data_IF_848457130551
#
_entry.id   IF_848457130551
#
_cell.length_a   1.000
_cell.length_b   1.000
_cell.length_c   1.000
_cell.angle_alpha   90.00
_cell.angle_beta   90.00
_cell.angle_gamma   90.00
#
_symmetry.space_group_name_H-M   'P 1'
#
loop_
_entity.id
_entity.type
_entity.pdbx_description
1 polymer ?
#
# COMPACT_ATOMS: atom_id res chain seq x y z
N UNK A 1 36.39 -3.47 -7.53
CA UNK A 1 34.71 -4.10 -7.05
C UNK A 1 35.11 -5.46 -7.70
N UNK A 2 34.63 -6.43 -6.49
CA UNK A 2 34.90 -8.01 -6.75
C UNK A 2 33.37 -8.18 -7.57
N UNK A 3 33.52 -8.29 -8.81
CA UNK A 3 32.63 -8.91 -9.72
C UNK A 3 31.72 -10.48 -8.81
N UNK A 4 32.79 -11.17 -8.33
CA UNK A 4 32.47 -12.47 -8.13
C UNK A 4 32.01 -12.45 -6.49
N UNK A 5 32.04 -11.48 -5.55
CA UNK A 5 31.01 -11.06 -4.59
C UNK A 5 30.06 -10.64 -4.95
N UNK A 6 29.50 -9.85 -5.19
CA UNK A 6 28.27 -8.62 -6.00
C UNK A 6 27.81 -9.78 -6.91
N UNK A 7 28.29 -11.09 -7.42
CA UNK A 7 26.91 -12.35 -7.90
C UNK A 7 26.62 -13.14 -7.01
N UNK A 8 27.46 -13.14 -5.86
CA UNK A 8 26.94 -14.46 -5.10
C UNK A 8 26.20 -13.71 -3.65
N UNK A 9 26.26 -12.03 -3.85
CA UNK A 9 25.60 -11.44 -3.10
C UNK A 9 24.22 -11.64 -3.50
N UNK A 10 24.40 -10.94 -5.23
CA UNK A 10 22.75 -10.79 -5.74
C UNK A 10 21.58 -11.97 -5.88
N UNK A 11 22.77 -13.30 -5.57
CA UNK A 11 21.79 -14.58 -5.82
C UNK A 11 21.44 -14.43 -4.44
N UNK A 12 22.11 -14.68 -3.22
CA UNK A 12 21.71 -14.38 -2.03
C UNK A 12 20.56 -13.56 -1.95
N UNK A 13 20.55 -12.19 -2.05
CA UNK A 13 19.43 -11.26 -1.72
C UNK A 13 18.07 -11.77 -2.72
N UNK A 14 18.44 -12.16 -3.32
CA UNK A 14 17.18 -12.54 -4.66
C UNK A 14 16.45 -13.86 -3.48
N UNK A 15 16.75 -14.58 -2.63
CA UNK A 15 16.17 -15.59 -1.81
C UNK A 15 15.29 -15.09 -1.09
N UNK A 16 15.48 -13.92 -0.68
CA UNK A 16 14.89 -13.12 0.47
C UNK A 16 13.61 -12.17 -0.43
N UNK A 17 13.53 -12.07 -1.58
CA UNK A 17 12.34 -11.50 -2.58
C UNK A 17 10.92 -11.97 -2.42
N UNK A 18 10.88 -13.44 -2.70
CA UNK A 18 9.98 -13.86 -1.90
C UNK A 18 8.99 -12.98 -0.33
N UNK A 19 9.77 -13.28 1.02
CA UNK A 19 9.63 -11.88 2.12
C UNK A 19 9.02 -11.01 1.37
N UNK A 20 9.98 -10.53 0.76
CA UNK A 20 9.41 -8.95 0.46
C UNK A 20 8.14 -8.92 -0.42
N UNK A 21 7.93 -9.98 -1.14
CA UNK A 21 6.75 -9.96 -2.06
C UNK A 21 5.03 -10.44 -1.29
N UNK A 22 5.43 -11.14 -0.33
CA UNK A 22 4.65 -11.55 0.72
C UNK A 22 4.00 -10.57 1.45
N UNK A 23 4.94 -9.86 2.67
CA UNK A 23 4.71 -8.58 3.18
C UNK A 23 4.38 -7.52 2.17
N UNK A 24 4.50 -6.80 1.00
CA UNK A 24 4.45 -6.03 0.20
C UNK A 24 2.40 -6.69 -0.35
N UNK A 25 2.30 -7.70 -0.80
CA UNK A 25 1.05 -8.19 -1.43
C UNK A 25 -0.02 -8.50 -0.25
N UNK A 26 0.17 -9.18 1.14
CA UNK A 26 -0.31 -9.12 2.27
C UNK A 26 -0.99 -7.89 2.83
N UNK A 27 0.14 -6.74 3.09
CA UNK A 27 -0.24 -5.65 3.63
C UNK A 27 -1.08 -4.46 2.53
N UNK A 28 -0.95 -4.56 1.24
CA UNK A 28 -1.41 -4.22 -0.03
C UNK A 28 -3.32 -4.65 0.17
N UNK A 29 -3.26 -5.98 0.68
CA UNK A 29 -4.46 -6.64 0.39
C UNK A 29 -5.49 -5.97 2.16
N UNK A 30 -5.34 -6.27 3.07
CA UNK A 30 -5.27 -5.93 4.34
C UNK A 30 -5.98 -4.80 4.12
N UNK A 31 -4.76 -3.91 3.65
CA UNK A 31 -4.94 -2.18 3.98
C UNK A 31 -5.84 -1.68 2.88
N UNK A 32 -5.76 -2.60 1.65
CA UNK A 32 -6.62 -2.54 1.07
C UNK A 32 -8.48 -2.35 1.24
N UNK A 33 -8.62 -3.36 2.01
CA UNK A 33 -10.17 -3.64 2.85
C UNK A 33 -10.46 -3.04 4.04
N UNK A 34 -9.55 -2.76 4.18
CA UNK A 34 -9.45 -1.96 5.76
C UNK A 34 -10.08 -0.44 4.76
N UNK A 35 -8.88 0.24 3.67
CA UNK A 35 -9.53 1.20 3.22
C UNK A 35 -11.42 1.70 2.78
N UNK A 36 -11.09 0.61 2.29
CA UNK A 36 -12.74 0.05 1.63
C UNK A 36 -13.84 0.39 2.56
N UNK A 37 -13.53 -0.19 4.20
CA UNK A 37 -14.14 0.41 5.57
C UNK A 37 -14.21 2.25 5.73
N UNK A 38 -12.77 2.18 6.06
CA UNK A 38 -12.86 3.49 6.29
C UNK A 38 -12.81 4.65 5.39
N UNK A 39 -13.47 4.52 4.01
CA UNK A 39 -13.17 5.20 3.10
C UNK A 39 -15.27 5.22 3.62
N UNK A 40 -16.02 4.46 3.22
CA UNK A 40 -17.57 4.40 3.21
C UNK A 40 -17.60 4.76 4.83
N UNK A 41 -16.93 5.14 5.53
CA UNK A 41 -17.45 5.69 6.80
C UNK A 41 -17.00 7.11 6.87
N UNK A 42 -16.22 7.38 6.26
CA UNK A 42 -15.42 8.82 5.55
C UNK A 42 -16.52 9.45 4.47
N UNK A 43 -17.45 8.86 4.20
CA UNK A 43 -18.57 9.49 3.17
C UNK A 43 -19.94 9.28 3.33
N UNK A 44 -19.96 8.32 4.78
CA UNK A 44 -21.55 7.86 5.03
C UNK A 44 -22.27 9.07 5.22
N UNK A 45 -22.21 10.57 5.52
CA UNK A 45 -22.59 11.48 5.81
C UNK A 45 -22.97 11.26 7.31
N UNK A 46 -22.99 10.40 8.20
CA UNK A 46 -22.91 9.97 9.38
C UNK A 46 -21.61 11.17 10.45
N UNK A 47 -22.17 11.87 11.44
CA UNK A 47 -21.11 12.96 11.89
C UNK A 47 -19.99 11.81 12.96
N UNK A 48 -20.33 10.77 13.21
CA UNK A 48 -19.51 10.05 14.32
C UNK A 48 -18.93 9.13 13.43
N UNK A 49 -19.34 8.77 12.19
CA UNK A 49 -18.39 7.60 11.42
C UNK A 49 -17.28 8.33 10.48
N UNK A 50 -17.76 9.32 10.25
CA UNK A 50 -17.43 10.18 9.45
C UNK A 50 -15.88 10.95 10.27
N UNK A 51 -16.22 11.11 11.92
CA UNK A 51 -15.37 11.54 13.04
C UNK A 51 -14.05 10.58 13.40
N UNK A 52 -14.94 9.23 13.00
CA UNK A 52 -13.74 8.35 13.93
C UNK A 52 -12.64 8.00 12.18
N UNK A 53 -13.14 7.96 11.27
CA UNK A 53 -12.79 7.80 9.74
C UNK A 53 -11.58 8.62 9.65
N UNK A 54 -11.67 10.54 10.23
CA UNK A 54 -10.90 11.01 9.83
C UNK A 54 -9.56 11.21 11.21
N UNK A 55 -10.28 10.62 12.44
CA UNK A 55 -9.48 10.94 13.30
C UNK A 55 -8.59 9.08 13.13
N UNK A 56 -8.58 8.01 12.28
CA UNK A 56 -7.84 7.27 12.04
C UNK A 56 -6.30 7.53 10.86
N UNK A 57 -7.10 8.39 10.05
CA UNK A 57 -6.49 9.06 8.82
C UNK A 57 -5.37 10.08 9.25
N UNK A 58 -5.73 10.48 10.47
CA UNK A 58 -4.59 11.31 10.88
C UNK A 58 -3.41 10.68 11.61
N UNK A 59 -4.24 9.99 12.46
CA UNK A 59 -3.16 9.08 13.19
C UNK A 59 -2.09 8.09 12.00
N UNK A 60 -2.74 7.56 11.46
CA UNK A 60 -1.66 7.02 10.46
C UNK A 60 -0.95 7.45 9.40
N UNK A 61 -1.24 8.48 8.93
CA UNK A 61 -0.62 9.22 7.86
C UNK A 61 0.03 10.52 8.96
N UNK A 62 -0.46 10.88 9.50
CA UNK A 62 0.58 11.71 10.61
C UNK A 62 1.33 11.18 11.41
N UNK A 63 1.55 10.01 11.34
CA UNK A 63 2.75 9.26 12.10
C UNK A 63 3.56 8.84 11.63
N UNK A 64 4.79 8.74 11.65
CA UNK A 64 6.09 7.76 11.21
C UNK A 64 5.63 6.61 11.08
N UNK A 65 5.68 5.57 10.02
CA UNK A 65 5.57 4.38 9.49
C UNK A 65 6.19 3.24 10.32
N UNK A 66 7.79 3.51 10.72
CA UNK A 66 8.22 3.15 11.42
C UNK A 66 7.56 2.88 13.15
N UNK A 67 7.67 4.14 13.57
CA UNK A 67 7.34 4.22 14.94
C UNK A 67 6.20 3.33 15.36
N UNK A 68 4.90 3.50 14.19
CA UNK A 68 3.71 2.64 14.32
C UNK A 68 4.49 1.53 14.28
N UNK A 69 5.08 0.70 13.61
CA UNK A 69 5.57 -1.06 13.55
C UNK A 69 6.11 -1.20 14.76
N UNK A 70 6.72 -0.33 15.27
CA UNK A 70 8.07 -0.06 16.43
C UNK A 70 6.76 -0.55 17.66
N UNK A 71 5.93 0.48 17.91
CA UNK A 71 4.91 0.17 18.53
C UNK A 71 3.79 -1.18 18.49
N UNK A 72 3.18 -1.66 17.58
CA UNK A 72 2.95 -2.87 16.95
C UNK A 72 3.78 -4.01 17.53
N UNK A 73 5.24 -4.04 17.50
CA UNK A 73 5.55 -5.26 17.95
C UNK A 73 6.37 -5.06 18.96
N UNK A 74 6.94 -4.25 19.83
CA UNK A 74 7.55 -3.99 21.26
C UNK A 74 6.44 -3.86 22.29
N UNK A 75 5.49 -3.23 21.42
CA UNK A 75 4.13 -2.49 22.46
C UNK A 75 3.41 -3.18 23.00
N UNK A 76 2.54 -3.64 21.78
CA UNK A 76 1.36 -4.68 21.64
C UNK A 76 1.20 -5.69 23.35
N UNK A 77 2.53 -6.40 23.36
CA UNK A 77 2.70 -7.49 24.26
C UNK A 77 2.20 -6.52 25.54
N UNK A 78 2.61 -5.40 26.38
CA UNK A 78 2.44 -4.48 27.32
C UNK A 78 1.06 -4.86 27.80
N UNK A 79 -0.27 -4.97 26.77
CA UNK A 79 -1.29 -5.07 26.78
C UNK A 79 -1.91 -6.60 27.48
N UNK A 80 -1.98 -6.93 28.66
CA UNK A 80 -2.48 -7.92 29.21
C UNK A 80 -3.48 -8.77 28.56
N UNK A 81 -4.90 -7.85 28.00
CA UNK A 81 -5.85 -8.14 27.33
C UNK A 81 -5.30 -8.77 26.01
N UNK A 82 -4.49 -8.25 25.02
CA UNK A 82 -3.80 -9.00 24.13
C UNK A 82 -2.79 -9.82 24.40
N UNK A 83 -2.00 -9.86 25.36
CA UNK A 83 -1.08 -10.64 25.65
C UNK A 83 -1.43 -12.31 25.50
N UNK A 84 -2.70 -12.43 26.88
CA UNK A 84 -3.54 -13.27 26.86
C UNK A 84 -4.75 -13.96 25.97
N UNK A 85 -4.68 -13.13 25.12
CA UNK A 85 -5.67 -13.28 24.27
C UNK A 85 -5.40 -14.22 23.07
N UNK A 86 -6.61 -14.99 22.55
CA UNK A 86 -6.14 -15.84 21.43
C UNK A 86 -5.15 -15.42 20.18
N UNK A 87 -5.12 -14.42 19.51
CA UNK A 87 -4.56 -13.47 19.54
C UNK A 87 -2.69 -13.21 19.23
N UNK A 88 -2.60 -13.57 20.18
CA UNK A 88 -0.86 -13.47 20.71
C UNK A 88 -0.39 -14.31 20.27
N UNK A 89 -0.21 -15.48 19.59
CA UNK A 89 0.49 -16.32 18.89
C UNK A 89 0.10 -15.87 17.53
N UNK A 90 0.13 -14.98 17.13
CA UNK A 90 0.17 -14.39 16.07
C UNK A 90 0.28 -13.17 16.00
N UNK A 91 0.31 -12.07 16.84
CA UNK A 91 0.86 -10.90 17.44
C UNK A 91 1.72 -10.76 17.59
N UNK A 92 2.67 -11.88 18.33
CA UNK A 92 3.94 -11.86 18.89
C UNK A 92 4.76 -12.00 17.41
N UNK A 93 4.37 -12.76 16.48
CA UNK A 93 5.24 -12.96 15.15
C UNK A 93 5.41 -11.42 14.26
N UNK A 94 6.89 -11.50 14.08
CA UNK A 94 7.30 -10.36 13.08
C UNK A 94 6.61 -10.15 12.39
N UNK A 95 7.05 -10.94 11.07
CA UNK A 95 6.23 -10.94 10.34
C UNK A 95 4.90 -10.41 9.87
N UNK A 96 3.96 -11.02 11.12
CA UNK A 96 2.32 -10.42 11.35
C UNK A 96 2.22 -9.15 11.67
N UNK A 97 3.42 -8.65 12.60
CA UNK A 97 3.26 -6.75 13.15
C UNK A 97 3.76 -6.24 12.21
N UNK A 98 4.35 -6.85 10.87
CA UNK A 98 4.89 -5.66 10.01
C UNK A 98 3.93 -5.82 9.32
N UNK A 99 3.34 -6.96 9.10
CA UNK A 99 2.09 -6.62 7.91
C UNK A 99 0.81 -6.11 8.44
N UNK A 100 0.49 -6.41 9.72
CA UNK A 100 -0.55 -4.89 10.23
C UNK A 100 -0.07 -3.37 10.57
N UNK A 101 1.43 -3.09 10.68
CA UNK A 101 1.69 -2.16 10.47
C UNK A 101 1.72 -1.17 9.15
N UNK A 102 2.09 -2.08 8.40
CA UNK A 102 2.01 -1.48 6.83
C UNK A 102 0.30 -1.11 6.18
N UNK A 103 -0.21 -2.68 6.79
CA UNK A 103 -1.88 -2.37 6.22
C UNK A 103 -2.41 -1.23 6.86
N UNK A 104 -1.91 -0.87 8.30
CA UNK A 104 -2.72 0.08 9.42
C UNK A 104 -2.85 1.43 8.45
N UNK A 105 -1.30 1.86 8.02
CA UNK A 105 -0.60 2.82 7.80
C UNK A 105 -1.24 3.13 6.23
N UNK A 106 -0.95 2.40 4.91
CA UNK A 106 -1.34 2.28 3.77
C UNK A 106 -3.41 2.40 3.61
N UNK A 107 -4.07 1.74 4.63
CA UNK A 107 -5.25 2.04 4.59
C UNK A 107 -5.83 3.74 5.10
N UNK A 108 -4.71 3.81 5.80
CA UNK A 108 -4.76 5.54 6.02
C UNK A 108 -5.23 6.43 4.65
N UNK A 109 -3.90 6.05 4.15
CA UNK A 109 -3.50 6.76 2.64
C UNK A 109 -4.58 6.57 1.52
N UNK A 110 -4.70 5.41 1.40
CA UNK A 110 -5.94 4.56 0.21
C UNK A 110 -7.07 5.24 0.28
N UNK A 111 -7.54 4.82 2.01
CA UNK A 111 -8.74 6.07 1.94
C UNK A 111 -9.00 7.04 1.52
N UNK A 112 -8.20 8.01 1.44
CA UNK A 112 -7.62 9.39 1.41
C UNK A 112 -8.34 9.52 -0.07
N UNK A 113 -6.96 9.10 -0.96
CA UNK A 113 -6.78 8.63 -2.29
C UNK A 113 -8.50 7.93 -2.97
N UNK A 114 -8.72 7.12 -2.43
CA UNK A 114 -10.36 7.05 -2.33
C UNK A 114 -11.43 7.82 -2.38
N UNK A 115 -11.53 8.69 -1.39
CA UNK A 115 -12.30 9.60 -1.31
C UNK A 115 -11.98 10.78 -2.28
N UNK A 116 -10.70 10.92 -2.55
CA UNK A 116 -10.38 11.88 -3.60
C UNK A 116 -10.77 11.74 -5.13
N UNK A 117 -10.81 10.18 -5.06
CA UNK A 117 -11.11 9.56 -6.53
C UNK A 117 -13.20 9.70 -6.70
N UNK A 118 -13.46 9.45 -5.28
CA UNK A 118 -15.03 9.99 -5.20
C UNK A 118 -15.38 11.49 -5.43
N UNK A 119 -14.64 12.52 -5.17
CA UNK A 119 -15.03 13.64 -5.09
C UNK A 119 -14.96 14.12 -6.46
N UNK A 120 -14.18 13.69 -7.51
CA UNK A 120 -13.55 13.77 -8.28
C UNK A 120 -15.15 13.38 -9.57
N UNK A 121 -15.88 12.51 -9.32
CA UNK A 121 -17.04 12.46 -9.86
C UNK A 121 -17.75 13.14 -9.80
N UNK A 122 -18.36 13.48 -11.29
CA UNK A 122 -19.22 15.13 -11.59
C UNK A 122 -20.77 14.70 -10.58
N UNK A 123 -20.77 15.73 -10.07
CA UNK A 123 -22.39 16.08 -9.70
C UNK A 123 -23.33 15.33 -10.42
N UNK A 124 -23.35 16.20 -11.73
CA UNK A 124 -24.05 15.83 -13.24
C UNK A 124 -23.80 14.66 -13.52
N UNK A 125 -23.14 13.96 -13.16
CA UNK A 125 -23.15 12.25 -13.92
C UNK A 125 -24.09 11.77 -12.25
N UNK A 126 -24.25 12.18 -10.96
CA UNK A 126 -24.97 11.28 -10.04
C UNK A 126 -26.58 12.18 -10.59
N UNK A 127 -26.68 13.52 -10.36
CA UNK A 127 -27.79 13.93 -11.08
C UNK A 127 -28.77 13.39 -12.17
N UNK A 128 -27.85 12.74 -13.59
CA UNK A 128 -27.81 12.22 -14.85
C UNK A 128 -28.73 10.97 -13.91
N UNK A 129 -28.28 9.94 -13.28
CA UNK A 129 -28.23 8.42 -12.89
C UNK A 129 -29.81 8.57 -12.27
N UNK A 130 -29.96 9.69 -11.38
CA UNK A 130 -31.04 10.20 -10.23
C UNK A 130 -32.14 10.55 -11.21
N UNK A 131 -32.37 10.97 -11.91
CA UNK A 131 -33.31 11.50 -13.48
C UNK A 131 -33.68 10.81 -14.15
N UNK A 132 -32.73 9.51 -14.07
CA UNK A 132 -33.54 8.11 -14.55
C UNK A 132 -34.10 6.81 -13.58
N UNK A 133 -34.02 7.19 -12.79
CA UNK A 133 -34.76 6.13 -11.52
C UNK A 133 -33.85 5.33 -10.52
N UNK A 134 -32.04 5.64 -10.97
CA UNK A 134 -31.27 4.70 -10.50
C UNK A 134 -31.22 4.38 -9.23
N UNK A 135 -31.41 3.53 -8.72
CA UNK A 135 -31.29 3.20 -6.69
C UNK A 135 -30.02 3.47 -6.50
N UNK A 136 -29.92 4.40 -5.23
CA UNK A 136 -28.23 4.21 -4.93
C UNK A 136 -27.26 3.25 -4.86
N UNK A 137 -28.13 2.30 -4.63
CA UNK A 137 -26.66 0.67 -4.89
C UNK A 137 -26.17 0.90 -6.16
N UNK A 138 -27.37 0.99 -7.27
CA UNK A 138 -26.87 0.61 -8.49
C UNK A 138 -25.91 1.88 -9.03
N UNK A 139 -26.64 3.10 -8.69
CA UNK A 139 -25.73 4.07 -9.02
C UNK A 139 -24.45 4.13 -8.24
N UNK A 140 -24.35 3.59 -7.26
CA UNK A 140 -22.53 3.19 -6.47
C UNK A 140 -22.21 2.43 -7.51
N UNK A 141 -22.67 1.18 -7.85
CA UNK A 141 -21.63 -0.10 -8.05
C UNK A 141 -21.78 0.76 -9.87
N UNK A 142 -22.29 0.73 -10.45
CA UNK A 142 -22.53 1.53 -12.33
C UNK A 142 -22.06 2.86 -12.53
N UNK A 143 -21.95 3.62 -11.78
CA UNK A 143 -21.34 5.41 -12.16
C UNK A 143 -20.18 5.36 -11.23
N UNK A 144 -20.81 6.20 -9.68
CA UNK A 144 -19.84 5.97 -9.00
C UNK A 144 -18.61 5.19 -8.83
N UNK A 145 -18.82 3.72 -8.26
CA UNK A 145 -17.25 3.62 -7.93
C UNK A 145 -16.14 3.60 -8.73
N UNK A 146 -16.63 2.76 -10.52
CA UNK A 146 -15.31 2.58 -11.56
C UNK A 146 -14.76 3.74 -11.57
N UNK A 147 -16.19 5.00 -11.96
CA UNK A 147 -15.25 6.28 -12.45
C UNK A 147 -14.34 6.88 -11.18
N UNK A 148 -14.96 7.16 -9.74
CA UNK A 148 -13.99 7.74 -8.93
C UNK A 148 -12.37 6.18 -8.67
N UNK A 149 -12.32 4.75 -8.88
CA UNK A 149 -11.53 4.15 -8.85
C UNK A 149 -10.48 4.70 -10.14
N UNK A 150 -10.98 4.74 -11.41
CA UNK A 150 -10.42 5.33 -12.29
C UNK A 150 -9.89 6.86 -11.84
N UNK A 151 -10.35 8.02 -11.15
CA UNK A 151 -9.48 8.78 -10.84
C UNK A 151 -8.69 8.68 -9.79
N UNK A 152 -8.75 8.01 -9.00
CA UNK A 152 -7.89 7.47 -7.89
C UNK A 152 -6.75 6.75 -8.47
N UNK A 153 -6.70 5.85 -9.40
CA UNK A 153 -5.76 5.22 -10.15
C UNK A 153 -4.23 5.83 -10.45
N UNK A 154 -3.75 6.80 -10.20
CA UNK A 154 -2.90 7.73 -10.29
C UNK A 154 -1.82 7.61 -9.06
N UNK A 155 -2.47 8.21 -8.36
CA UNK A 155 -2.17 8.10 -6.86
C UNK A 155 -2.20 6.84 -6.35
N UNK A 156 -2.98 6.40 -6.57
CA UNK A 156 -2.69 4.81 -5.43
C UNK A 156 -1.65 3.85 -6.49
N UNK A 157 -1.03 4.34 -7.52
CA UNK A 157 -0.30 3.48 -8.14
C UNK A 157 0.88 4.05 -7.47
N UNK A 158 0.91 5.24 -7.14
CA UNK A 158 2.14 6.12 -6.64
C UNK A 158 2.40 5.47 -4.80
N UNK A 159 0.96 5.22 -4.02
CA UNK A 159 1.40 4.29 -2.41
C UNK A 159 1.62 3.32 -3.10
N UNK A 160 1.23 2.44 -4.30
CA UNK A 160 1.59 0.92 -4.06
C UNK A 160 3.86 0.83 -4.39
N UNK A 161 3.61 1.89 -4.80
CA UNK A 161 5.53 2.34 -5.00
C UNK A 161 5.75 2.59 -3.63
N UNK A 162 5.16 3.26 -3.26
CA UNK A 162 5.96 3.84 -1.35
C UNK A 162 6.09 2.26 -0.78
N UNK A 163 4.21 1.52 -0.63
CA UNK A 163 4.56 0.72 -0.04
C UNK A 163 5.73 -0.61 -0.18
N UNK A 164 6.36 -0.81 -1.42
CA UNK A 164 7.26 -1.48 -1.71
C UNK A 164 8.64 -1.11 -1.63
N UNK A 165 8.59 0.29 -1.07
CA UNK A 165 9.57 0.58 -0.68
C UNK A 165 9.77 0.61 1.23
N UNK A 166 8.48 0.90 1.46
CA UNK A 166 7.91 0.70 3.27
C UNK A 166 8.11 -0.51 3.84
N UNK A 167 7.97 -1.62 2.82
CA UNK A 167 8.12 -3.46 3.49
C UNK A 167 10.23 -2.86 3.77
N UNK A 168 10.99 -2.38 3.46
CA UNK A 168 12.14 -2.56 3.60
C UNK A 168 12.83 -1.86 5.46
N UNK A 169 11.54 -1.61 6.18
CA UNK A 169 11.37 -0.76 7.28
C UNK A 169 11.00 -2.38 8.41
N UNK A 170 10.54 -3.41 7.78
CA UNK A 170 10.21 -4.72 8.41
C UNK A 170 11.77 -5.35 8.76
N UNK A 171 12.51 -5.01 7.95
CA UNK A 171 13.50 -4.95 8.48
C UNK A 171 14.41 -4.83 9.76
N UNK A 172 13.99 -3.38 10.40
CA UNK A 172 14.36 -3.31 11.90
C UNK A 172 13.69 -4.02 12.73
N UNK A 173 12.59 -4.92 12.12
CA UNK A 173 11.87 -5.43 13.30
C UNK A 173 12.21 -6.83 12.81
N UNK A 174 13.32 -7.61 12.60
CA UNK A 174 13.16 -8.64 12.94
C UNK A 174 13.23 -9.84 11.40
N UNK A 175 12.63 -8.77 10.77
CA UNK A 175 11.53 -9.61 9.56
C UNK A 175 12.83 -10.11 8.35
N UNK A 176 13.63 -11.07 8.18
CA UNK A 176 14.56 -11.41 7.16
C UNK A 176 13.99 -11.14 5.46
N UNK A 177 13.44 -10.00 5.38
CA UNK A 177 13.26 -9.18 3.88
C UNK A 177 14.93 -8.87 3.11
N UNK A 178 14.63 -8.40 1.64
CA UNK A 178 15.93 -8.47 0.87
C UNK A 178 17.11 -7.18 1.88
N UNK A 179 16.37 -5.99 2.67
CA UNK A 179 16.83 -5.17 3.32
C UNK A 179 17.20 -5.87 4.42
N UNK A 180 16.70 -6.42 5.24
CA UNK A 180 17.22 -7.32 6.73
C UNK A 180 18.22 -8.30 5.75
N UNK A 181 18.37 -9.30 5.45
CA UNK A 181 19.15 -10.13 5.00
C UNK A 181 20.74 -9.42 3.99
N UNK A 182 20.11 -8.16 3.98
CA UNK A 182 21.64 -7.29 3.28
C UNK A 182 22.24 -6.94 4.37
N UNK A 183 21.48 -6.19 5.51
CA UNK A 183 22.16 -5.61 6.74
C UNK A 183 22.59 -6.99 7.73
N UNK A 184 22.67 -8.33 7.59
CA UNK A 184 23.08 -9.37 8.22
C UNK A 184 24.55 -9.76 7.00
N UNK A 185 24.20 -9.52 5.59
CA UNK A 185 25.97 -9.93 5.07
C UNK A 185 26.68 -8.91 5.52
N UNK A 186 25.90 -7.43 5.62
CA UNK A 186 27.09 -6.29 6.02
C UNK A 186 27.28 -6.59 7.14
N UNK A 187 26.68 -7.10 8.39
CA UNK A 187 27.18 -7.22 9.65
C UNK A 187 28.40 -8.64 9.59
N UNK A 188 28.65 -9.25 8.39
CA UNK A 188 29.54 -10.13 8.25
C UNK A 188 30.61 -10.08 7.59
N UNK A 189 30.15 -9.47 6.57
CA UNK A 189 31.35 -8.80 5.49
C UNK A 189 31.85 -7.49 5.67
N UNK A 190 31.46 -6.94 6.39
CA UNK A 190 31.46 -4.79 6.39
C UNK A 190 31.56 -4.69 4.89
N UNK A 191 31.25 -5.32 3.91
CA UNK A 191 31.07 -4.60 2.64
C UNK A 191 29.86 -3.97 2.80
N UNK A 192 29.17 -2.39 2.97
CA UNK A 192 28.28 -1.67 3.03
C UNK A 192 27.43 -1.54 1.62
N UNK A 193 28.20 -0.74 0.95
CA UNK A 193 28.12 0.10 -0.30
C UNK A 193 28.15 -1.32 -1.26
N UNK A 194 28.54 -2.11 -1.70
CA UNK A 194 28.69 -3.30 -2.27
C UNK A 194 27.19 -3.78 -2.06
N UNK A 195 26.88 -4.17 -0.80
CA UNK A 195 25.65 -5.12 -0.83
C UNK A 195 24.15 -4.49 -0.82
N UNK A 196 24.27 -3.03 -0.31
CA UNK A 196 23.13 -1.78 -0.62
C UNK A 196 23.12 -1.49 -2.28
N UNK A 197 24.17 -2.20 -2.97
CA UNK A 197 24.03 -1.33 -4.55
C UNK A 197 23.12 -2.91 -5.18
N UNK A 198 23.64 -3.97 -4.31
CA UNK A 198 22.32 -4.68 -5.27
C UNK A 198 21.42 -5.04 -4.74
N UNK A 199 21.18 -4.44 -3.42
CA UNK A 199 19.73 -4.74 -3.02
C UNK A 199 18.79 -3.15 -3.66
N UNK A 200 19.50 -2.31 -3.93
CA UNK A 200 18.74 -0.99 -4.44
C UNK A 200 18.35 -1.33 -5.95
N UNK A 201 19.30 -2.53 -6.81
CA UNK A 201 18.80 -3.01 -8.07
C UNK A 201 17.81 -3.89 -7.98
N UNK A 202 17.76 -4.41 -7.22
CA UNK A 202 16.61 -5.42 -7.10
C UNK A 202 15.22 -4.90 -5.97
N UNK A 203 15.54 -3.59 -5.51
CA UNK A 203 14.34 -2.62 -5.19
C UNK A 203 13.78 -2.14 -6.62
N UNK A 204 14.60 -0.78 -7.11
CA UNK A 204 14.45 -0.46 -8.85
C UNK A 204 13.35 -1.83 -9.52
N UNK A 205 14.06 -2.85 -9.77
CA UNK A 205 13.63 -3.69 -10.52
C UNK A 205 12.30 -4.16 -10.38
N UNK A 206 11.90 -4.35 -9.25
CA UNK A 206 10.62 -5.10 -8.29
C UNK A 206 9.43 -3.34 -8.40
N UNK A 207 10.30 -2.29 -8.79
CA UNK A 207 9.14 -1.02 -8.31
C UNK A 207 8.90 -1.30 -10.14
N UNK A 208 10.02 -1.48 -11.01
CA UNK A 208 9.66 -1.08 -12.34
C UNK A 208 8.62 -2.05 -13.22
N UNK A 209 8.67 -3.46 -12.22
CA UNK A 209 7.84 -4.08 -12.66
C UNK A 209 6.40 -3.86 -12.28
N UNK A 210 6.12 -3.19 -10.81
CA UNK A 210 4.88 -2.61 -10.30
C UNK A 210 4.37 -1.46 -11.19
N UNK A 211 5.38 -0.68 -11.71
CA UNK A 211 4.91 0.68 -12.52
C UNK A 211 4.39 -0.04 -13.78
N UNK A 212 5.13 -1.02 -14.19
CA UNK A 212 4.22 -1.05 -15.79
C UNK A 212 3.05 -1.81 -15.29
N UNK A 213 2.72 -2.34 -14.53
CA UNK A 213 1.65 -3.33 -14.03
C UNK A 213 0.58 -2.63 -13.97
N UNK A 214 1.09 -1.45 -13.21
CA UNK A 214 -0.17 -0.15 -13.26
C UNK A 214 -0.25 0.85 -14.35
N UNK A 215 0.87 1.03 -15.12
CA UNK A 215 0.63 2.20 -16.65
C UNK A 215 -0.42 1.32 -17.49
N UNK A 216 -0.16 -0.36 -17.75
CA UNK A 216 -1.28 -1.35 -18.50
C UNK A 216 -2.86 -1.07 -17.62
N UNK A 217 -2.47 -1.28 -16.62
CA UNK A 217 -4.02 -1.41 -15.52
C UNK A 217 -5.03 0.32 -15.18
N UNK A 218 -3.90 1.11 -15.70
CA UNK A 218 -4.50 2.55 -15.76
C UNK A 218 -4.61 2.55 -17.59
N UNK A 219 -4.22 2.10 -18.61
CA UNK A 219 -4.34 1.91 -19.60
C UNK A 219 -5.85 1.51 -20.52
N UNK A 220 -5.78 0.44 -19.69
CA UNK A 220 -7.00 -0.67 -19.90
C UNK A 220 -8.07 -0.16 -19.56
N UNK A 221 -8.14 0.68 -18.32
CA UNK A 221 -9.35 0.97 -17.54
C UNK A 221 -9.64 2.90 -17.93
N UNK A 222 -8.62 3.30 -18.61
CA UNK A 222 -8.82 4.80 -19.29
C UNK A 222 -9.26 5.02 -20.44
N UNK A 223 -9.62 4.29 -21.64
CA UNK A 223 -10.12 4.11 -22.76
C UNK A 223 -10.17 5.10 -23.02
N UNK A 224 -11.64 5.95 -22.25
CA UNK A 224 -12.85 7.05 -23.03
C UNK A 224 -11.66 8.33 -22.61
N UNK A 225 -10.62 8.48 -21.64
CA UNK A 225 -9.71 9.79 -21.44
C UNK A 225 -8.70 9.35 -22.29
N UNK A 226 -8.61 9.00 -23.09
CA UNK A 226 -7.43 8.78 -24.37
C UNK A 226 -7.49 10.31 -25.36
N UNK A 227 -6.41 11.25 -25.54
CA UNK A 227 -6.58 12.48 -26.31
C UNK A 227 -6.95 11.37 -28.09
N UNK A 228 -8.13 12.15 -28.49
CA UNK A 228 -8.68 12.22 -29.75
C UNK A 228 -6.85 12.29 -30.87
N UNK A 229 -6.92 11.05 -31.58
CA UNK A 229 -5.50 11.77 -32.28
C UNK A 229 -5.94 13.15 -33.00
N UNK A 230 -4.84 13.78 -33.06
CA UNK A 230 -4.52 15.28 -33.21
C UNK A 230 -4.68 15.69 -34.72
N UNK A 231 -4.61 14.22 -35.67
CA UNK A 231 -5.75 14.51 -36.93
C UNK A 231 -7.06 13.98 -37.24
N UNK A 232 -7.53 13.93 -36.20
CA UNK A 232 -9.20 14.12 -36.03
C UNK A 232 -9.89 15.43 -35.66
N UNK A 233 -8.76 16.37 -35.46
CA UNK A 233 -9.57 17.90 -35.18
C UNK A 233 -9.48 18.37 -36.56
N UNK A 234 -11.00 18.15 -37.14
CA UNK A 234 -10.68 19.17 -38.44
C UNK A 234 -11.60 20.53 -38.03
#
# INVERSE_FOLDING_TARGET
MDFTFLASTMVTLLKAVPTTLILFSLSIFFGGLLALVIVTMRVSGNPALSGFAKGYIFVFRGSPLLIQMFLVFYGLGQFGVIRYSFLWPFLREPMVCAILSLALCTAGYTAEIFRGGIRAVSPKEIEAARSIGMSGFLMVRRILAPIAFRHALPAYSTEIVLMMKSTALASLVTVWEVTGVAQRLISQTYRTMEVFLCAAIIYLVLNFIILQGMALLEYSLSRHRRAVPQALKV
#
